data_IF_611185893269
#
_entry.id   IF_611185893269
#
_cell.length_a   1.000
_cell.length_b   1.000
_cell.length_c   1.000
_cell.angle_alpha   90.00
_cell.angle_beta   90.00
_cell.angle_gamma   90.00
#
_symmetry.space_group_name_H-M   'P 1'
#
loop_
_entity.id
_entity.type
_entity.pdbx_description
1 polymer ?
#
# COMPACT_ATOMS: atom_id res chain seq x y z
N UNK A 1 26.43 -12.50 6.78
CA UNK A 1 26.37 -11.25 7.13
C UNK A 1 26.28 -9.91 6.48
N UNK A 2 27.72 -10.61 5.19
CA UNK A 2 28.03 -9.77 3.73
C UNK A 2 26.51 -9.87 3.11
N UNK A 3 26.00 -10.83 2.42
CA UNK A 3 25.16 -11.19 1.71
C UNK A 3 23.80 -10.80 2.28
N UNK A 4 23.44 -10.60 3.49
CA UNK A 4 22.60 -10.31 3.75
C UNK A 4 22.63 -8.20 3.70
N UNK A 5 23.60 -7.73 4.10
CA UNK A 5 23.85 -6.43 3.89
C UNK A 5 23.84 -5.80 2.63
N UNK A 6 24.19 -6.86 1.33
CA UNK A 6 24.10 -6.32 0.22
C UNK A 6 22.50 -6.23 -0.36
N UNK A 7 21.52 -7.23 0.06
CA UNK A 7 20.64 -7.56 -0.04
C UNK A 7 20.03 -6.21 0.49
N UNK A 8 20.16 -5.68 1.74
CA UNK A 8 19.96 -4.81 2.20
C UNK A 8 19.52 -3.36 1.40
N UNK A 9 20.79 -3.00 1.01
CA UNK A 9 21.14 -2.29 -0.27
C UNK A 9 20.72 -2.16 -1.44
N UNK A 10 21.13 -3.25 -1.71
CA UNK A 10 20.05 -3.54 -3.11
C UNK A 10 18.27 -2.79 -3.02
N UNK A 11 18.14 -3.53 -1.95
CA UNK A 11 16.05 -2.72 -1.37
C UNK A 11 16.22 -1.61 -0.99
N UNK A 12 17.28 -1.20 -0.42
CA UNK A 12 17.21 0.52 0.05
C UNK A 12 17.41 1.59 -1.14
N UNK A 13 18.28 1.14 -2.41
CA UNK A 13 18.47 2.01 -3.21
C UNK A 13 17.19 1.95 -4.23
N UNK A 14 16.33 0.45 -4.53
CA UNK A 14 15.02 0.61 -5.24
C UNK A 14 13.82 1.09 -4.12
N UNK A 15 13.84 0.83 -2.92
CA UNK A 15 13.07 1.98 -2.14
C UNK A 15 13.20 3.25 -2.38
N UNK A 16 14.33 4.19 -2.43
CA UNK A 16 14.83 5.63 -2.48
C UNK A 16 14.60 6.23 -3.04
N UNK A 17 14.41 5.35 -4.91
CA UNK A 17 13.93 5.81 -6.01
C UNK A 17 12.16 6.31 -5.78
N UNK A 18 11.75 5.10 -4.90
CA UNK A 18 9.99 5.54 -5.06
C UNK A 18 9.71 5.87 -3.73
N UNK A 19 10.77 6.41 -2.59
CA UNK A 19 10.61 6.92 -1.48
C UNK A 19 11.68 7.26 -0.48
N UNK A 20 12.38 7.75 0.05
CA UNK A 20 13.63 8.30 0.39
C UNK A 20 13.19 7.97 2.12
N UNK A 21 12.27 7.88 2.65
CA UNK A 21 11.72 7.88 3.64
C UNK A 21 11.34 6.52 4.32
N UNK A 22 10.92 5.81 3.19
CA UNK A 22 10.66 4.45 3.36
C UNK A 22 12.02 3.96 3.41
N UNK A 23 12.40 4.09 2.32
CA UNK A 23 14.03 3.34 2.24
C UNK A 23 15.15 3.88 3.57
N UNK A 24 15.28 5.43 4.58
CA UNK A 24 15.51 5.21 5.42
C UNK A 24 14.85 4.35 6.40
N UNK A 25 13.63 4.58 6.34
CA UNK A 25 12.79 3.82 7.76
C UNK A 25 13.27 2.24 7.30
N UNK A 26 13.85 1.60 6.26
CA UNK A 26 14.10 -0.02 5.98
C UNK A 26 15.86 -0.25 6.60
N UNK A 27 16.30 1.17 6.19
CA UNK A 27 17.87 0.87 6.66
C UNK A 27 17.79 0.80 8.55
N UNK A 28 17.30 1.46 8.46
CA UNK A 28 17.41 1.84 10.27
C UNK A 28 16.69 0.53 10.77
N UNK A 29 15.91 -0.37 10.16
CA UNK A 29 15.19 -1.47 10.82
C UNK A 29 16.16 -2.59 10.33
N UNK A 30 16.59 -2.78 9.24
CA UNK A 30 17.27 -4.04 8.79
C UNK A 30 18.76 -3.96 8.08
N UNK A 31 19.30 -2.70 8.47
CA UNK A 31 20.98 -2.37 7.76
C UNK A 31 22.09 -2.73 8.62
N UNK A 32 23.09 -2.19 8.76
CA UNK A 32 23.78 -2.47 9.28
C UNK A 32 23.95 -1.80 10.47
N UNK A 33 23.38 -0.90 11.24
CA UNK A 33 23.09 -0.12 12.72
C UNK A 33 22.33 -1.28 13.64
N UNK A 34 20.98 -1.52 12.99
CA UNK A 34 20.12 -2.24 13.31
C UNK A 34 20.97 -3.72 14.31
N UNK A 35 21.98 -4.64 13.08
CA UNK A 35 22.38 -5.68 13.59
C UNK A 35 23.21 -5.57 14.13
N UNK A 36 24.38 -4.12 14.69
CA UNK A 36 25.20 -3.82 15.04
C UNK A 36 24.76 -3.62 16.57
N UNK A 37 24.02 -2.75 17.06
CA UNK A 37 23.18 -2.59 17.97
C UNK A 37 22.02 -3.73 18.63
N UNK A 38 22.39 -5.09 18.08
CA UNK A 38 21.56 -6.29 18.16
C UNK A 38 20.41 -5.74 18.60
N UNK A 39 19.41 -5.10 17.52
CA UNK A 39 18.44 -4.73 17.60
C UNK A 39 17.24 -5.41 16.76
N UNK A 40 16.15 -6.55 17.75
CA UNK A 40 15.52 -7.07 17.29
C UNK A 40 14.66 -5.97 16.45
N UNK A 41 14.32 -6.60 15.18
CA UNK A 41 13.26 -6.09 14.32
C UNK A 41 12.15 -6.00 15.19
N UNK A 42 11.23 -5.18 14.95
CA UNK A 42 9.69 -5.00 15.57
C UNK A 42 9.19 -5.78 14.69
N UNK A 43 7.78 -6.27 15.27
CA UNK A 43 7.04 -6.95 14.33
C UNK A 43 5.70 -6.03 13.47
N UNK A 44 5.68 -5.18 14.21
CA UNK A 44 5.10 -4.13 12.82
C UNK A 44 5.54 -3.82 11.48
N UNK A 45 7.01 -3.53 12.15
CA UNK A 45 7.76 -3.07 10.88
C UNK A 45 8.04 -3.91 10.09
N UNK A 46 8.28 -5.37 10.60
CA UNK A 46 8.09 -6.27 8.90
C UNK A 46 6.97 -6.88 8.70
N UNK A 47 5.87 -6.36 9.54
CA UNK A 47 4.82 -6.66 8.87
C UNK A 47 4.03 -5.69 7.32
N UNK A 48 4.51 -4.12 7.91
CA UNK A 48 4.25 -2.85 7.09
C UNK A 48 5.28 -3.38 5.69
N UNK A 49 6.57 -3.93 6.21
CA UNK A 49 7.62 -3.71 4.64
C UNK A 49 6.68 -5.20 3.91
N UNK A 50 6.22 -6.37 4.89
CA UNK A 50 5.98 -7.44 4.22
C UNK A 50 4.53 -7.06 3.27
N UNK A 51 3.80 -6.05 3.78
CA UNK A 51 2.82 -6.14 3.29
C UNK A 51 2.76 -5.03 1.80
N UNK A 52 3.67 -3.97 1.89
CA UNK A 52 4.28 -3.30 1.30
C UNK A 52 4.75 -3.82 -0.41
N UNK A 53 5.65 -5.35 0.01
CA UNK A 53 6.29 -6.33 -0.80
C UNK A 53 5.43 -6.88 -1.56
N UNK A 54 4.11 -7.28 -0.51
CA UNK A 54 3.15 -8.21 -1.51
C UNK A 54 2.74 -7.24 -2.97
N UNK A 55 2.87 -8.64 -3.62
CA UNK A 55 2.52 -7.89 -5.30
C UNK A 55 1.12 -7.98 -5.54
N UNK A 56 0.08 -8.48 -3.90
CA UNK A 56 -1.17 -8.50 -4.05
C UNK A 56 -2.01 -6.94 -3.81
N UNK A 57 -1.43 -6.23 -4.43
CA UNK A 57 -2.03 -4.98 -4.35
C UNK A 57 -1.89 -4.08 -3.11
N UNK A 58 -1.48 -2.56 -3.25
CA UNK A 58 -1.66 -1.48 -2.14
C UNK A 58 -3.13 -1.40 -2.11
N UNK A 59 -3.97 -1.71 -3.03
CA UNK A 59 -5.27 -1.75 -2.49
C UNK A 59 -6.09 -2.60 -2.00
N UNK A 60 -5.85 -3.53 -2.03
CA UNK A 60 -5.95 -5.00 -1.13
C UNK A 60 -6.07 -3.96 0.28
N UNK A 61 -4.85 -3.32 0.49
CA UNK A 61 -4.33 -2.55 1.80
C UNK A 61 -5.32 -1.39 2.28
N UNK A 62 -5.64 -0.69 0.94
CA UNK A 62 -6.17 0.19 1.33
C UNK A 62 -7.56 0.80 0.44
N UNK A 63 -8.48 0.07 0.37
CA UNK A 63 -9.52 0.78 -0.32
C UNK A 63 -10.37 2.02 -0.24
N UNK A 64 -11.57 2.14 -1.05
CA UNK A 64 -11.61 3.52 -0.90
C UNK A 64 -11.99 4.58 0.08
N UNK A 65 -12.62 3.76 1.39
CA UNK A 65 -12.65 4.37 2.49
C UNK A 65 -11.64 4.58 3.49
N UNK A 66 -10.78 3.61 3.10
CA UNK A 66 -9.19 3.61 4.25
C UNK A 66 -8.30 4.73 3.23
N UNK A 67 -8.27 4.85 2.11
CA UNK A 67 -7.82 6.14 1.65
C UNK A 67 -8.52 7.49 2.17
N UNK A 68 -9.53 8.07 2.50
CA UNK A 68 -9.91 8.87 2.75
C UNK A 68 -9.71 8.74 4.17
N UNK A 69 -9.76 7.92 5.30
CA UNK A 69 -9.55 7.96 6.43
C UNK A 69 -7.68 8.57 6.61
N UNK A 70 -6.58 7.84 5.96
CA UNK A 70 -5.72 8.42 5.29
C UNK A 70 -5.38 9.35 5.24
N UNK A 71 -6.31 9.85 3.99
CA UNK A 71 -6.30 11.26 3.72
C UNK A 71 -6.71 12.39 4.52
N UNK A 72 -7.81 11.93 5.87
CA UNK A 72 -8.02 12.74 6.54
C UNK A 72 -6.73 12.92 8.10
N UNK A 73 -6.18 11.60 7.82
CA UNK A 73 -4.87 11.91 9.07
C UNK A 73 -4.03 12.52 8.21
N UNK A 74 -3.42 12.60 7.29
CA UNK A 74 -2.60 13.26 6.69
C UNK A 74 -3.17 15.15 6.56
N UNK A 75 -4.01 15.22 6.52
CA UNK A 75 -4.20 16.79 6.59
C UNK A 75 -4.60 17.49 7.69
N UNK A 76 -4.21 16.47 9.25
CA UNK A 76 -3.57 17.42 10.26
C UNK A 76 -2.91 15.77 11.32
N UNK A 77 -1.56 15.75 10.69
CA UNK A 77 -1.32 14.35 11.16
C UNK A 77 -0.93 14.73 12.82
N UNK A 78 -1.85 13.84 13.48
CA UNK A 78 -1.23 13.43 15.24
C UNK A 78 -1.38 12.33 15.77
N UNK A 79 -0.55 12.33 16.68
CA UNK A 79 -1.11 11.12 17.30
C UNK A 79 -2.49 10.81 17.25
N UNK A 80 -3.15 11.99 18.28
CA UNK A 80 -4.74 11.90 18.28
C UNK A 80 -5.67 11.53 17.05
N UNK A 81 -4.71 11.29 16.30
CA UNK A 81 -5.75 10.57 14.72
C UNK A 81 -5.37 9.68 14.44
N UNK A 82 -4.18 8.52 14.94
CA UNK A 82 -3.66 7.55 14.27
C UNK A 82 -4.92 6.79 14.64
N UNK A 83 -5.47 6.23 15.11
CA UNK A 83 -7.05 6.22 15.78
C UNK A 83 -7.63 5.68 14.21
N UNK A 84 -7.24 6.74 13.43
CA UNK A 84 -8.59 6.82 12.06
C UNK A 84 -7.83 5.82 11.17
N UNK A 85 -6.74 5.45 11.65
CA UNK A 85 -5.99 4.33 10.17
C UNK A 85 -5.70 2.83 10.83
N UNK A 86 -6.81 2.41 11.90
CA UNK A 86 -7.37 1.18 12.49
C UNK A 86 -7.83 0.43 10.77
N UNK A 87 -7.75 0.60 9.89
CA UNK A 87 -8.34 0.03 8.73
C UNK A 87 -7.23 -0.46 7.54
N UNK A 88 -5.79 0.41 7.97
CA UNK A 88 -4.67 0.32 7.79
C UNK A 88 -3.99 -0.60 8.85
N UNK A 89 -4.14 -1.67 8.87
CA UNK A 89 -3.41 -2.48 10.40
C UNK A 89 -1.92 -1.99 10.22
N UNK A 90 -1.34 -2.38 9.36
CA UNK A 90 -0.20 -2.10 9.25
C UNK A 90 0.28 -0.94 9.42
N UNK A 91 0.00 0.14 9.15
CA UNK A 91 0.21 1.71 9.31
C UNK A 91 0.56 2.18 10.58
N UNK A 92 -1.06 1.60 10.85
CA UNK A 92 -2.03 1.60 12.47
C UNK A 92 -0.53 1.48 13.43
N UNK A 93 -0.48 0.22 13.05
CA UNK A 93 0.70 -0.85 14.45
C UNK A 93 1.91 -0.25 14.22
N UNK A 94 2.67 0.55 13.38
CA UNK A 94 3.89 1.14 12.97
C UNK A 94 3.69 2.53 13.46
N UNK A 95 2.59 3.18 13.36
CA UNK A 95 2.38 4.35 14.07
C UNK A 95 1.82 4.10 15.37
N UNK A 96 1.56 3.44 16.01
CA UNK A 96 1.26 3.01 17.60
C UNK A 96 2.52 2.57 18.34
N UNK A 97 3.60 2.39 17.76
CA UNK A 97 4.97 1.48 18.17
C UNK A 97 5.90 2.51 18.69
N UNK A 98 5.92 3.76 17.81
CA UNK A 98 6.69 5.11 17.86
C UNK A 98 6.10 6.21 18.50
N UNK A 99 6.89 6.60 19.75
CA UNK A 99 6.52 8.32 20.27
C UNK A 99 6.58 9.34 19.39
N UNK A 100 7.22 9.34 18.11
CA UNK A 100 6.87 10.32 17.01
C UNK A 100 6.88 10.18 16.02
N UNK A 101 5.76 10.34 15.63
CA UNK A 101 5.27 9.90 13.99
C UNK A 101 5.82 10.61 12.89
N UNK A 102 6.00 11.67 13.34
CA UNK A 102 6.73 12.58 12.10
C UNK A 102 7.44 11.96 10.75
N UNK A 103 8.69 11.10 11.32
CA UNK A 103 9.57 10.19 10.19
C UNK A 103 8.42 9.48 9.40
N UNK A 104 7.19 8.67 9.75
CA UNK A 104 6.38 7.90 9.11
C UNK A 104 5.25 8.65 8.27
N UNK A 105 5.40 10.01 8.65
CA UNK A 105 4.18 11.04 8.00
C UNK A 105 5.03 11.37 6.55
N UNK A 106 5.80 11.04 5.98
CA UNK A 106 6.45 10.66 4.58
C UNK A 106 5.64 9.18 4.34
N UNK A 107 6.05 8.49 4.72
CA UNK A 107 5.53 7.12 4.62
C UNK A 107 4.29 7.02 3.81
N UNK A 108 3.24 7.30 4.84
CA UNK A 108 2.18 7.70 4.99
C UNK A 108 1.42 8.19 4.01
N UNK A 109 1.94 9.31 3.52
CA UNK A 109 1.96 10.26 2.44
C UNK A 109 2.04 9.26 0.99
N UNK A 110 3.51 8.58 1.10
CA UNK A 110 3.27 7.94 -0.47
C UNK A 110 2.81 6.40 -0.61
N UNK A 111 2.17 6.08 0.58
CA UNK A 111 1.01 5.23 0.86
C UNK A 111 -0.12 5.20 -0.28
N UNK A 112 -0.51 6.25 0.66
CA UNK A 112 -2.20 7.35 0.24
C UNK A 112 -1.96 7.35 -1.58
N UNK A 113 -0.73 8.16 -1.92
CA UNK A 113 -0.22 8.73 -3.59
C UNK A 113 -0.45 6.83 -4.05
N UNK A 114 0.56 6.51 -3.71
CA UNK A 114 0.70 5.50 -4.61
C UNK A 114 -0.95 4.50 -4.42
N UNK A 115 -1.67 4.47 -3.54
CA UNK A 115 -3.31 3.46 -3.29
C UNK A 115 -4.11 4.59 -4.38
N UNK A 116 -3.97 5.87 -4.50
CA UNK A 116 -4.76 6.75 -4.72
C UNK A 116 -4.54 6.93 -6.47
N UNK A 117 -3.31 6.16 -7.30
CA UNK A 117 -3.09 6.47 -8.18
C UNK A 117 -3.59 4.53 -8.91
N UNK A 118 -2.98 3.79 -8.21
CA UNK A 118 -3.60 2.16 -8.52
C UNK A 118 -5.15 2.38 -8.80
N UNK A 119 -6.09 2.94 -7.78
CA UNK A 119 -7.78 3.17 -7.46
C UNK A 119 -8.11 3.48 -8.50
N UNK A 120 -7.26 4.79 -9.30
CA UNK A 120 -7.69 5.28 -10.14
C UNK A 120 -7.50 5.16 -11.53
N UNK A 121 -6.58 3.97 -11.57
CA UNK A 121 -6.56 3.02 -12.89
C UNK A 121 -7.30 2.06 -13.01
N UNK A 122 -7.81 1.29 -12.26
CA UNK A 122 -9.16 0.56 -12.01
C UNK A 122 -10.44 0.94 -12.45
N UNK A 123 -10.72 2.54 -11.51
CA UNK A 123 -11.56 3.09 -11.94
C UNK A 123 -12.16 3.49 -13.71
N UNK A 124 -11.32 3.31 -14.02
CA UNK A 124 -11.31 3.41 -15.87
C UNK A 124 -11.31 2.23 -16.54
N UNK A 125 -11.20 1.12 -16.15
CA UNK A 125 -11.17 0.10 -16.41
C UNK A 125 -12.43 -0.45 -16.43
N UNK A 126 -13.18 -0.51 -15.44
CA UNK A 126 -14.82 -0.86 -15.06
C UNK A 126 -15.79 -0.27 -15.89
N UNK A 127 -15.20 1.18 -16.43
CA UNK A 127 -15.72 2.26 -17.32
C UNK A 127 -16.19 1.25 -18.58
N UNK A 128 -15.21 0.53 -18.91
CA UNK A 128 -14.81 -0.28 -20.22
C UNK A 128 -15.51 -1.46 -20.79
N UNK A 129 -16.50 -1.98 -19.51
CA UNK A 129 -17.63 -3.08 -19.95
C UNK A 129 -19.21 -2.95 -20.19
N UNK A 130 -19.33 -1.63 -20.98
CA UNK A 130 -20.20 -1.13 -21.54
C UNK A 130 -19.68 -0.67 -23.00
N UNK A 131 -19.64 -2.12 -23.97
CA UNK A 131 -19.78 -1.84 -25.04
C UNK A 131 -20.61 -2.55 -25.90
N UNK A 132 -21.95 -1.69 -25.73
CA UNK A 132 -22.86 -2.31 -26.81
C UNK A 132 -23.26 -2.84 -28.10
N UNK A 133 -21.48 -2.56 -28.64
CA UNK A 133 -21.34 -3.12 -30.00
C UNK A 133 -21.00 -4.39 -30.51
N UNK A 134 -20.97 -5.04 -29.14
CA UNK A 134 -20.67 -6.70 -29.53
C UNK A 134 -21.34 -7.33 -29.94
N UNK A 135 -22.24 -7.44 -31.48
CA UNK A 135 -23.00 -7.95 -31.99
C UNK A 135 -23.32 -9.41 -31.50
N UNK A 136 -24.58 -9.94 -31.27
CA UNK A 136 -25.02 -11.10 -31.99
C UNK A 136 -25.95 -10.71 -33.21
N UNK A 137 -25.68 -10.70 -34.70
CA UNK A 137 -26.60 -10.64 -35.15
C UNK A 137 -27.93 -12.05 -35.32
N UNK A 138 -28.56 -11.94 -35.62
CA UNK A 138 -29.53 -12.65 -36.67
C UNK A 138 -29.76 -14.04 -35.84
N UNK A 139 -30.95 -14.22 -35.21
CA UNK A 139 -31.64 -15.98 -35.55
C UNK A 139 -33.40 -15.34 -36.25
N UNK A 140 -33.42 -15.67 -37.18
CA UNK A 140 -34.89 -16.14 -37.76
C UNK A 140 -36.28 -15.72 -36.65
N UNK A 141 -37.22 -15.12 -37.49
CA UNK A 141 -38.59 -15.09 -36.38
C UNK A 141 -39.15 -16.56 -37.00
N UNK A 142 -38.90 -17.66 -36.77
CA UNK A 142 -39.79 -18.47 -36.54
C UNK A 142 -39.35 -19.96 -36.09
N UNK A 143 -39.51 -20.19 -34.85
CA UNK A 143 -39.81 -21.73 -34.29
C UNK A 143 -40.07 -21.77 -32.81
N UNK A 144 -41.37 -21.96 -33.11
CA UNK A 144 -42.28 -22.57 -31.67
C UNK A 144 -41.59 -22.83 -30.24
N UNK A 145 -42.46 -22.04 -29.48
CA UNK A 145 -43.01 -22.31 -28.46
C UNK A 145 -44.11 -23.08 -28.21
N UNK A 146 -43.96 -24.29 -27.79
CA UNK A 146 -45.27 -25.00 -27.25
C UNK A 146 -44.75 -25.90 -26.97
N UNK A 147 -44.83 -26.46 -25.43
CA UNK A 147 -45.42 -27.87 -25.18
C UNK A 147 -44.59 -29.45 -25.71
#
# INVERSE_FOLDING_TARGET
MLEHLNRVNDVYEKLNIECSALATLFRETFGAVAILNKKAVPAPYRNLFRQIAAEESILQMINGSSLDDLGHFLSNPCRAQVTKLVTIPALYQVLQLDSDIEPLIPVAQWLHERASRTLRGLSVEVLRLDDPRSKLNSEDPGSDWKL
#
